data_IF_707669264199
#
_entry.id   IF_707669264199
#
_cell.length_a   1.000
_cell.length_b   1.000
_cell.length_c   1.000
_cell.angle_alpha   90.00
_cell.angle_beta   90.00
_cell.angle_gamma   90.00
#
_symmetry.space_group_name_H-M   'P 1'
#
loop_
_entity.id
_entity.type
_entity.pdbx_description
1 polymer ?
#
# COMPACT_ATOMS: atom_id res chain seq x y z
N UNK A 1 -21.18 1.22 -20.13
CA UNK A 1 -20.33 0.70 -18.95
C UNK A 1 -20.24 -0.75 -19.17
N UNK A 2 -18.88 -1.42 -19.46
CA UNK A 2 -18.93 -2.82 -19.54
C UNK A 2 -18.31 -3.72 -18.46
N UNK A 3 -19.53 -4.26 -17.95
CA UNK A 3 -19.63 -5.11 -16.81
C UNK A 3 -18.12 -6.39 -16.26
N UNK A 4 -17.98 -6.83 -17.25
CA UNK A 4 -17.34 -7.41 -17.23
C UNK A 4 -15.86 -6.78 -17.11
N UNK A 5 -15.24 -5.56 -17.69
CA UNK A 5 -14.16 -4.76 -17.50
C UNK A 5 -14.44 -4.18 -15.76
N UNK A 6 -15.20 -4.27 -15.55
CA UNK A 6 -15.61 -3.67 -14.08
C UNK A 6 -15.01 -5.07 -12.97
N UNK A 7 -16.14 -5.94 -13.65
CA UNK A 7 -15.77 -7.26 -12.99
C UNK A 7 -14.56 -7.65 -12.15
N UNK A 8 -13.77 -7.66 -13.50
CA UNK A 8 -11.96 -7.90 -13.85
C UNK A 8 -11.52 -7.26 -12.71
N UNK A 9 -11.69 -6.00 -12.86
CA UNK A 9 -11.08 -4.94 -11.95
C UNK A 9 -11.23 -5.11 -10.13
N UNK A 10 -12.05 -5.61 -10.31
CA UNK A 10 -12.60 -6.02 -8.38
C UNK A 10 -12.26 -7.05 -8.06
N UNK A 11 -12.07 -7.84 -9.07
CA UNK A 11 -11.10 -9.30 -8.83
C UNK A 11 -9.46 -8.85 -7.96
N UNK A 12 -8.79 -7.76 -9.27
CA UNK A 12 -7.56 -7.70 -9.58
C UNK A 12 -6.96 -7.45 -7.88
N UNK A 13 -8.62 -6.03 -7.14
CA UNK A 13 -8.10 -5.13 -6.06
C UNK A 13 -8.48 -6.39 -4.96
N UNK A 14 -9.08 -6.87 -5.04
CA UNK A 14 -9.77 -8.19 -3.89
C UNK A 14 -8.33 -8.99 -4.43
N UNK A 15 -7.63 -9.50 -4.84
CA UNK A 15 -6.59 -10.44 -5.12
C UNK A 15 -5.01 -9.47 -4.96
N UNK A 16 -5.17 -8.49 -5.19
CA UNK A 16 -3.98 -7.60 -4.42
C UNK A 16 -4.34 -7.61 -2.99
N UNK A 17 -5.44 -7.60 -2.47
CA UNK A 17 -5.39 -6.82 -1.25
C UNK A 17 -5.15 -8.56 -0.33
N UNK A 18 -6.00 -9.59 -0.73
CA UNK A 18 -5.35 -11.14 -0.40
C UNK A 18 -3.98 -11.00 -0.17
N UNK A 19 -3.41 -10.83 -1.14
CA UNK A 19 -1.83 -11.06 -1.58
C UNK A 19 -0.75 -10.44 -0.20
N UNK A 20 -1.33 -9.13 -0.11
CA UNK A 20 -1.01 -8.36 1.01
C UNK A 20 -0.97 -9.01 2.39
N UNK A 21 -2.14 -9.21 2.56
CA UNK A 21 -2.60 -10.00 3.43
C UNK A 21 -1.91 -11.26 4.18
N UNK A 22 -1.96 -11.97 3.01
CA UNK A 22 -1.41 -13.57 3.27
C UNK A 22 0.21 -13.48 3.48
N UNK A 23 0.54 -12.36 2.87
CA UNK A 23 1.75 -12.45 3.07
C UNK A 23 2.51 -11.77 4.16
N UNK A 24 1.92 -11.15 4.70
CA UNK A 24 1.83 -10.30 5.99
C UNK A 24 1.54 -11.53 6.99
N UNK A 25 0.26 -12.35 6.84
CA UNK A 25 0.63 -13.47 7.82
C UNK A 25 1.78 -13.90 7.70
N UNK A 26 2.13 -14.36 6.75
CA UNK A 26 2.92 -15.62 6.87
C UNK A 26 4.46 -15.18 7.27
N UNK A 27 4.64 -13.71 6.71
CA UNK A 27 5.82 -13.29 7.56
C UNK A 27 6.54 -12.90 8.43
N UNK A 28 5.01 -12.88 9.22
CA UNK A 28 5.17 -12.37 10.65
C UNK A 28 5.74 -13.14 11.75
N UNK A 29 6.85 -12.03 12.49
CA UNK A 29 7.41 -13.18 13.13
C UNK A 29 8.78 -13.62 12.50
N UNK A 30 8.89 -13.46 11.06
CA UNK A 30 9.98 -14.01 10.65
C UNK A 30 11.39 -13.33 10.14
N UNK A 31 12.12 -14.32 10.50
CA UNK A 31 13.40 -13.42 10.14
C UNK A 31 14.15 -14.42 9.12
N UNK A 32 14.47 -14.19 7.50
CA UNK A 32 15.26 -14.92 6.76
C UNK A 32 15.77 -14.28 5.97
N UNK A 33 16.85 -15.06 5.58
CA UNK A 33 17.98 -13.82 4.53
C UNK A 33 17.74 -14.32 3.24
N UNK A 34 17.19 -14.35 2.75
CA UNK A 34 16.47 -14.96 1.03
C UNK A 34 17.92 -14.43 0.30
N UNK A 35 18.82 -13.33 -0.33
CA UNK A 35 19.40 -12.85 -0.71
C UNK A 35 20.72 -12.33 0.38
N UNK A 36 22.00 -12.63 0.59
CA UNK A 36 22.74 -12.36 1.30
C UNK A 36 22.93 -10.84 1.24
N UNK A 37 22.87 -10.60 1.78
CA UNK A 37 23.58 -8.30 2.04
C UNK A 37 22.53 -7.80 0.71
N UNK A 38 21.56 -8.17 0.31
CA UNK A 38 20.80 -7.93 -0.42
C UNK A 38 19.07 -7.69 -0.16
N UNK A 39 18.87 -8.85 0.11
CA UNK A 39 17.28 -8.98 0.74
C UNK A 39 16.75 -9.85 1.71
N UNK A 40 16.15 -9.62 2.48
CA UNK A 40 15.95 -10.18 3.93
C UNK A 40 14.50 -10.08 4.18
N UNK A 41 13.62 -10.87 4.35
CA UNK A 41 12.43 -10.88 5.41
C UNK A 41 12.50 -10.91 6.86
N UNK A 42 12.37 -9.34 6.99
CA UNK A 42 12.60 -9.39 8.70
C UNK A 42 11.15 -8.54 9.30
N UNK A 43 10.78 -9.28 9.39
CA UNK A 43 9.79 -8.71 10.30
C UNK A 43 9.33 -7.85 11.43
N UNK A 44 8.84 -6.71 11.22
CA UNK A 44 8.72 -5.62 12.25
C UNK A 44 7.20 -5.03 12.11
N UNK A 45 6.81 -4.65 13.20
CA UNK A 45 5.49 -3.97 14.08
C UNK A 45 5.42 -2.35 13.75
N UNK A 46 4.43 -1.34 12.82
CA UNK A 46 4.61 -0.13 12.61
C UNK A 46 3.35 0.43 13.09
N UNK A 47 3.53 1.19 13.84
CA UNK A 47 1.67 1.40 14.89
C UNK A 47 1.46 3.20 14.33
N UNK A 48 3.11 3.46 13.54
CA UNK A 48 2.30 5.10 13.00
C UNK A 48 2.19 4.77 11.25
N UNK A 49 2.32 6.09 10.90
CA UNK A 49 2.08 5.93 9.39
C UNK A 49 3.84 5.81 8.56
N UNK A 50 3.76 7.07 8.27
CA UNK A 50 5.06 6.66 7.61
C UNK A 50 6.62 6.83 8.44
N UNK A 51 7.52 5.09 8.45
CA UNK A 51 8.59 5.29 9.93
C UNK A 51 8.25 4.94 10.79
N UNK A 52 6.34 5.06 11.36
CA UNK A 52 6.79 4.83 12.77
C UNK A 52 6.17 6.59 13.08
N UNK A 53 5.97 7.63 12.43
CA UNK A 53 5.65 8.79 12.62
C UNK A 53 4.29 8.53 13.02
N UNK A 54 3.50 9.44 13.83
CA UNK A 54 2.32 9.79 14.66
C UNK A 54 2.15 8.55 15.11
N UNK A 55 2.49 7.76 15.37
CA UNK A 55 2.32 6.09 16.51
C UNK A 55 1.40 6.65 17.73
N UNK A 56 -0.35 5.74 17.75
CA UNK A 56 -0.90 5.92 18.64
C UNK A 56 -1.91 7.24 18.24
N UNK A 57 -2.29 8.08 17.30
CA UNK A 57 -3.01 8.89 16.44
C UNK A 57 -4.20 8.36 15.67
N UNK A 58 -5.07 7.94 16.49
CA UNK A 58 -6.15 7.52 15.62
C UNK A 58 -6.77 8.15 14.49
N UNK A 59 -6.41 9.46 14.39
CA UNK A 59 -6.98 10.41 13.32
C UNK A 59 -6.25 10.04 12.12
N UNK A 60 -4.48 10.36 12.60
CA UNK A 60 -4.20 9.89 11.15
C UNK A 60 -3.78 8.43 10.65
N UNK A 61 -3.76 7.44 11.61
CA UNK A 61 -3.53 6.39 11.29
C UNK A 61 -5.26 4.95 10.77
N UNK A 62 -6.11 6.04 10.94
CA UNK A 62 -7.49 5.96 10.32
C UNK A 62 -8.25 6.09 9.86
N UNK A 63 -8.54 7.75 10.34
CA UNK A 63 -9.81 8.31 9.91
C UNK A 63 -9.62 9.04 8.69
N UNK A 64 -7.87 9.51 8.56
CA UNK A 64 -6.99 10.38 7.42
C UNK A 64 -7.44 8.86 5.87
N UNK A 65 -6.65 7.65 6.37
CA UNK A 65 -6.50 6.96 5.22
C UNK A 65 -8.02 6.54 4.96
N UNK A 66 -8.71 6.69 5.72
CA UNK A 66 -10.57 6.38 5.36
C UNK A 66 -10.68 7.19 4.63
N UNK A 67 -10.78 8.64 4.87
CA UNK A 67 -11.29 9.83 3.70
C UNK A 67 -10.68 9.97 2.63
N UNK A 68 -9.28 9.64 2.70
CA UNK A 68 -8.40 9.12 1.33
C UNK A 68 -9.13 8.53 0.60
N UNK A 69 -9.35 7.34 0.96
CA UNK A 69 -10.09 6.15 0.40
C UNK A 69 -11.39 6.50 -0.53
N UNK A 70 -11.92 7.15 0.63
CA UNK A 70 -13.69 8.05 0.04
C UNK A 70 -13.24 8.69 -1.24
N UNK A 71 -12.30 9.77 -1.21
CA UNK A 71 -11.90 10.59 -2.32
C UNK A 71 -11.83 10.10 -3.45
N UNK A 72 -10.77 8.85 -2.95
CA UNK A 72 -9.69 8.27 -4.35
C UNK A 72 -10.87 7.68 -5.05
N UNK A 73 -12.19 6.75 -4.54
CA UNK A 73 -13.57 5.90 -4.76
C UNK A 73 -14.20 6.84 -5.85
N UNK A 74 -14.46 7.72 -5.19
CA UNK A 74 -15.16 9.61 -6.24
C UNK A 74 -14.19 9.85 -7.58
N UNK A 75 -12.61 9.49 -7.07
CA UNK A 75 -12.04 10.15 -8.55
C UNK A 75 -12.29 9.42 -9.34
N UNK A 76 -11.69 8.10 -8.83
CA UNK A 76 -11.86 6.72 -9.81
C UNK A 76 -13.20 6.72 -10.75
N UNK A 77 -14.27 7.43 -9.81
CA UNK A 77 -16.11 6.96 -10.57
C UNK A 77 -15.59 7.89 -12.08
N UNK A 78 -14.86 9.37 -11.72
CA UNK A 78 -14.97 10.09 -12.87
C UNK A 78 -13.80 9.53 -14.05
N UNK A 79 -12.51 9.47 -13.68
CA UNK A 79 -11.81 8.88 -14.43
C UNK A 79 -11.44 7.61 -14.63
N UNK A 80 -11.27 6.77 -14.00
CA UNK A 80 -10.78 5.22 -14.24
C UNK A 80 -9.83 4.96 -14.16
N UNK A 81 -8.98 5.97 -14.07
CA UNK A 81 -7.40 5.44 -14.13
C UNK A 81 -6.85 4.54 -12.95
N UNK A 82 -6.08 3.20 -13.47
CA UNK A 82 -5.30 2.65 -12.75
C UNK A 82 -4.71 3.00 -11.14
N UNK A 83 -4.15 4.07 -11.16
CA UNK A 83 -3.49 4.51 -9.81
C UNK A 83 -4.22 4.98 -8.90
N UNK A 84 -5.54 5.18 -9.32
CA UNK A 84 -6.49 5.21 -7.81
C UNK A 84 -6.73 4.16 -7.11
N UNK A 85 -7.00 2.62 -7.83
CA UNK A 85 -7.30 1.32 -7.32
C UNK A 85 -6.10 1.24 -7.17
N UNK A 86 -4.89 1.00 -7.21
CA UNK A 86 -3.24 0.91 -6.93
C UNK A 86 -3.37 1.33 -5.67
N UNK A 87 -3.53 2.83 -5.22
CA UNK A 87 -3.44 3.69 -3.66
C UNK A 87 -4.08 3.06 -2.96
N UNK A 88 -5.91 3.22 -3.67
CA UNK A 88 -6.51 2.88 -2.26
C UNK A 88 -6.07 1.24 -2.28
N UNK A 89 -6.03 0.19 -2.61
CA UNK A 89 -5.18 -1.37 -2.43
C UNK A 89 -4.26 -1.04 -1.26
N UNK A 90 -3.50 0.07 -1.61
CA UNK A 90 -2.23 0.04 -0.76
C UNK A 90 -2.52 0.38 0.48
N UNK A 91 -3.77 1.88 0.94
CA UNK A 91 -4.26 2.40 2.18
C UNK A 91 -5.43 1.30 2.65
N UNK A 92 -5.99 0.66 1.89
CA UNK A 92 -6.83 -0.13 2.83
C UNK A 92 -5.82 -1.18 3.23
N UNK A 93 -4.77 -2.10 2.49
CA UNK A 93 -4.50 -2.97 3.48
C UNK A 93 -3.42 -2.61 4.25
N UNK A 94 -3.12 -1.92 4.68
CA UNK A 94 -2.65 -1.34 5.83
C UNK A 94 -3.40 -1.04 6.63
N UNK A 95 -5.02 -0.51 5.96
CA UNK A 95 -5.58 0.52 7.26
C UNK A 95 -6.34 -1.06 7.82
N UNK A 96 -6.79 -2.13 6.88
CA UNK A 96 -7.26 -3.84 7.66
C UNK A 96 -6.31 -3.93 8.84
N UNK A 97 -4.80 -4.26 8.63
CA UNK A 97 -3.82 -4.32 9.87
C UNK A 97 -4.41 -3.19 11.17
N UNK A 98 -4.53 -1.95 10.80
CA UNK A 98 -4.04 -1.37 11.95
C UNK A 98 -5.66 -1.63 12.48
N UNK A 99 -6.91 -1.54 12.51
CA UNK A 99 -8.11 -2.44 12.57
C UNK A 99 -8.57 -3.49 13.28
N UNK A 100 -7.62 -4.58 12.47
CA UNK A 100 -7.61 -5.86 13.08
C UNK A 100 -6.51 -6.01 14.11
N UNK A 101 -4.97 -5.76 14.15
CA UNK A 101 -3.92 -5.96 14.75
C UNK A 101 -3.69 -4.91 15.83
N UNK A 102 -3.94 -3.56 15.22
CA UNK A 102 -3.83 -2.40 15.89
C UNK A 102 -2.46 -1.69 15.63
N UNK A 103 -1.65 -2.76 14.45
CA UNK A 103 -0.40 -2.47 13.94
C UNK A 103 -0.45 -2.90 12.45
N UNK A 104 0.56 -2.18 11.85
CA UNK A 104 0.46 -2.66 10.31
C UNK A 104 2.29 -3.40 10.25
N UNK A 105 2.02 -4.96 9.29
CA UNK A 105 3.26 -5.83 9.52
C UNK A 105 4.14 -5.14 8.75
N UNK A 106 5.39 -4.73 8.67
CA UNK A 106 6.77 -4.43 7.71
C UNK A 106 7.68 -5.88 7.87
N UNK A 107 7.43 -6.20 6.32
CA UNK A 107 8.15 -7.97 6.21
C UNK A 107 9.57 -7.30 4.98
N UNK A 108 9.59 -6.48 4.26
CA UNK A 108 10.79 -6.69 3.44
C UNK A 108 11.80 -5.65 3.79
N UNK A 109 12.71 -6.16 4.00
CA UNK A 109 14.11 -5.01 4.71
C UNK A 109 15.26 -5.40 3.37
N UNK A 110 15.45 -4.21 2.79
CA UNK A 110 16.68 -3.99 1.16
C UNK A 110 17.48 -3.51 2.52
N UNK A 111 19.04 -3.60 2.83
CA UNK A 111 19.92 -2.93 3.23
C UNK A 111 20.59 -2.26 2.81
N UNK A 112 20.64 -2.24 1.07
CA UNK A 112 20.93 -0.74 0.47
C UNK A 112 20.38 0.20 0.91
N UNK A 113 18.70 0.33 1.05
CA UNK A 113 18.22 1.15 1.27
C UNK A 113 18.03 1.46 2.36
N UNK A 114 18.40 1.04 3.40
CA UNK A 114 19.15 1.38 4.81
C UNK A 114 19.83 2.90 5.02
N UNK A 115 20.68 3.29 4.18
CA UNK A 115 20.91 4.38 4.19
C UNK A 115 20.71 5.80 3.70
N UNK A 116 19.06 5.15 3.06
CA UNK A 116 18.30 6.13 2.96
C UNK A 116 17.38 6.35 4.13
N UNK A 117 17.50 5.30 4.86
CA UNK A 117 15.89 5.70 6.38
C UNK A 117 15.20 4.70 5.69
N UNK A 118 15.04 3.83 4.47
CA UNK A 118 14.13 3.23 4.27
C UNK A 118 14.36 1.74 5.34
N UNK A 119 13.79 1.20 5.64
CA UNK A 119 14.22 0.35 6.45
C UNK A 119 13.21 -0.86 6.34
N UNK A 120 11.76 -0.56 6.37
CA UNK A 120 10.87 -2.00 6.56
C UNK A 120 9.44 -1.04 5.49
N UNK A 121 9.28 -2.53 4.76
CA UNK A 121 7.82 -2.08 4.24
C UNK A 121 7.11 -3.35 3.73
N UNK A 122 5.82 -3.49 3.24
CA UNK A 122 5.10 -4.55 2.60
C UNK A 122 5.09 -4.64 1.24
N UNK A 123 3.53 -5.28 0.82
CA UNK A 123 2.81 -4.97 -0.45
C UNK A 123 2.13 -4.03 -0.92
N UNK A 124 1.40 -3.78 0.28
CA UNK A 124 0.61 -2.46 0.23
C UNK A 124 1.20 -1.26 0.09
N UNK A 125 2.43 -0.74 0.61
CA UNK A 125 3.07 0.20 0.34
C UNK A 125 3.81 0.14 -1.14
N UNK A 126 4.25 -1.04 -1.65
CA UNK A 126 4.61 -0.73 -3.19
C UNK A 126 3.37 -0.63 -3.98
N UNK A 127 2.12 -0.81 -3.37
CA UNK A 127 1.38 -0.41 -4.54
C UNK A 127 0.73 0.93 -4.18
N UNK A 128 0.77 1.38 -3.16
CA UNK A 128 0.62 2.84 -2.61
C UNK A 128 1.91 3.89 -3.65
N UNK A 129 3.11 3.33 -3.56
CA UNK A 129 4.25 4.27 -4.43
C UNK A 129 4.27 3.86 -6.02
N UNK A 130 3.20 2.71 -6.43
CA UNK A 130 3.16 2.73 -7.71
C UNK A 130 2.30 3.34 -8.30
N UNK A 131 1.03 3.36 -7.28
CA UNK A 131 -0.38 4.11 -7.65
C UNK A 131 0.53 5.70 -7.99
N UNK A 132 1.42 6.22 -6.41
CA UNK A 132 1.31 7.54 -7.17
C UNK A 132 2.58 7.97 -8.29
N UNK A 133 3.30 7.16 -8.55
CA UNK A 133 4.14 7.44 -9.41
C UNK A 133 3.23 7.28 -11.11
N UNK A 134 2.24 6.34 -11.23
CA UNK A 134 1.38 5.95 -12.72
C UNK A 134 0.91 7.74 -12.00
N UNK A 135 -0.17 7.87 -10.98
CA UNK A 135 -0.93 8.95 -10.74
C UNK A 135 -0.16 9.89 -11.47
N UNK A 136 0.95 10.26 -11.15
CA UNK A 136 1.69 11.22 -11.28
C UNK A 136 1.80 11.45 -13.14
N UNK A 137 2.61 10.45 -13.61
CA UNK A 137 2.80 10.13 -15.13
C UNK A 137 1.36 10.48 -16.14
N UNK A 138 0.39 9.90 -15.36
CA UNK A 138 -0.76 10.07 -15.45
C UNK A 138 -1.56 11.53 -15.63
N UNK A 139 -1.34 12.45 -14.87
CA UNK A 139 -1.63 13.41 -14.66
C UNK A 139 -0.76 14.61 -16.03
N UNK A 140 0.52 14.07 -15.75
CA UNK A 140 1.76 15.13 -16.39
C UNK A 140 1.27 15.22 -17.81
N UNK A 141 0.72 13.60 -18.46
CA UNK A 141 0.05 13.36 -20.02
C UNK A 141 -1.31 13.82 -19.76
N UNK A 142 -1.87 14.49 -19.29
CA UNK A 142 -2.95 14.59 -19.40
C UNK A 142 -3.00 16.36 -19.65
N UNK A 143 -2.27 16.98 -18.86
CA UNK A 143 -1.86 18.37 -19.24
C UNK A 143 -1.24 18.95 -20.77
N UNK A 144 -0.39 17.98 -20.62
CA UNK A 144 0.47 17.84 -22.24
C UNK A 144 -0.63 17.58 -23.51
N UNK A 145 -1.98 17.39 -23.25
CA UNK A 145 -3.06 17.08 -24.48
C UNK A 145 -4.29 18.23 -24.17
N UNK A 146 -3.87 19.11 -22.89
CA UNK A 146 -4.79 20.70 -23.49
C UNK A 146 -3.97 21.97 -23.91
#
# INVERSE_FOLDING_TARGET
MNKITDIKKIIIVLFLVFLDQISKYFFYSKNIEVIKDIFIIKSSTNTGVIFGIFSGNFFITILLPLLIIAFLIYEYSEDRHISYLLIIVGLFGNLLDRVIRGFVVDFIYIPVVEKYNIFLFNFADLYLVLGVILGLIYLIKKDHKK
#
